data_IF_650700644541
#
_entry.id   IF_650700644541
#
_cell.length_a   1.000
_cell.length_b   1.000
_cell.length_c   1.000
_cell.angle_alpha   90.00
_cell.angle_beta   90.00
_cell.angle_gamma   90.00
#
_symmetry.space_group_name_H-M   'P 1'
#
loop_
_entity.id
_entity.type
_entity.pdbx_description
1 polymer ?
#
# COMPACT_ATOMS: atom_id res chain seq x y z
N UNK A 1 21.36 -5.46 -13.85
CA UNK A 1 22.60 -6.48 -14.24
C UNK A 1 22.79 -6.17 -15.18
N UNK A 2 22.27 -5.83 -16.67
CA UNK A 2 23.11 -5.71 -18.03
C UNK A 2 24.01 -4.72 -17.55
N UNK A 3 23.67 -3.60 -17.52
CA UNK A 3 24.81 -2.54 -16.92
C UNK A 3 26.08 -2.96 -16.46
N UNK A 4 25.98 -3.93 -14.93
CA UNK A 4 27.12 -4.17 -14.17
C UNK A 4 27.90 -5.20 -15.37
N UNK A 5 27.26 -6.16 -16.00
CA UNK A 5 28.16 -7.00 -17.03
C UNK A 5 29.26 -6.17 -17.82
N UNK A 6 28.09 -5.10 -18.49
CA UNK A 6 28.63 -4.43 -19.21
C UNK A 6 29.76 -3.42 -18.88
N UNK A 7 29.96 -2.92 -17.87
CA UNK A 7 30.70 -2.18 -17.16
C UNK A 7 31.82 -2.96 -16.63
N UNK A 8 31.35 -4.26 -16.47
CA UNK A 8 33.51 -5.42 -16.47
C UNK A 8 33.34 -5.64 -17.52
N UNK A 9 33.12 -5.60 -18.65
CA UNK A 9 33.57 -5.68 -20.23
C UNK A 9 32.81 -7.19 -20.34
N UNK A 10 32.24 -8.22 -20.10
CA UNK A 10 31.70 -9.40 -20.23
C UNK A 10 30.96 -9.30 -21.56
N UNK A 11 30.03 -7.99 -21.75
CA UNK A 11 29.04 -7.30 -22.65
C UNK A 11 29.48 -6.64 -23.64
N UNK A 12 29.98 -6.60 -24.98
CA UNK A 12 30.54 -5.52 -25.73
C UNK A 12 29.45 -5.42 -26.93
N UNK A 13 29.16 -4.38 -27.42
CA UNK A 13 28.53 -4.20 -28.43
C UNK A 13 29.40 -3.24 -29.97
N UNK A 14 29.14 -3.17 -31.00
CA UNK A 14 29.86 -3.35 -32.13
C UNK A 14 30.77 -2.36 -32.45
N UNK A 15 30.28 -1.20 -31.49
CA UNK A 15 31.20 -0.35 -31.71
C UNK A 15 32.35 0.21 -30.16
N UNK A 16 31.91 -0.83 -29.56
CA UNK A 16 33.34 -0.67 -28.06
C UNK A 16 34.55 -1.24 -28.65
N UNK A 17 35.53 -0.80 -27.83
CA UNK A 17 37.10 -0.50 -28.26
C UNK A 17 37.54 -2.17 -27.44
N UNK A 18 37.65 -2.81 -28.31
CA UNK A 18 38.30 -4.34 -28.12
C UNK A 18 39.11 -4.38 -27.17
N UNK A 19 40.08 -3.65 -26.78
CA UNK A 19 41.51 -3.49 -25.50
C UNK A 19 40.80 -2.87 -25.01
N UNK A 20 39.37 -2.35 -24.42
CA UNK A 20 38.88 -1.50 -23.26
C UNK A 20 39.20 -2.36 -22.06
N UNK A 21 39.75 -2.00 -21.07
CA UNK A 21 39.86 -2.18 -19.28
C UNK A 21 39.28 -1.61 -18.44
N UNK A 22 38.28 -2.27 -17.73
CA UNK A 22 37.47 -1.64 -16.50
C UNK A 22 38.29 -0.81 -15.97
N UNK A 23 38.32 0.72 -15.55
CA UNK A 23 38.81 1.49 -14.73
C UNK A 23 38.07 1.10 -13.17
N UNK A 24 38.53 1.72 -12.32
CA UNK A 24 38.00 1.49 -10.93
C UNK A 24 36.71 2.10 -11.00
N UNK A 25 36.19 3.45 -11.14
CA UNK A 25 35.02 3.81 -11.29
C UNK A 25 34.20 3.12 -12.04
N UNK A 26 34.57 2.15 -13.08
CA UNK A 26 33.67 1.78 -13.94
C UNK A 26 33.22 0.15 -13.10
N UNK A 27 34.61 -0.33 -12.27
CA UNK A 27 34.19 -1.69 -11.41
C UNK A 27 33.62 -1.21 -10.30
N UNK A 28 33.49 -0.27 -9.57
CA UNK A 28 32.31 -0.34 -8.45
C UNK A 28 31.18 0.45 -8.97
N UNK A 29 30.98 0.62 -10.22
CA UNK A 29 29.30 0.71 -10.55
C UNK A 29 28.63 -0.38 -10.96
N UNK A 30 29.59 -0.94 -11.70
CA UNK A 30 29.19 -1.89 -11.80
C UNK A 30 28.95 -3.14 -10.92
N UNK A 31 29.70 -3.49 -9.67
CA UNK A 31 29.55 -4.17 -8.42
C UNK A 31 28.27 -3.67 -7.66
N UNK A 32 27.55 -2.07 -7.86
CA UNK A 32 26.66 -1.60 -7.33
C UNK A 32 25.67 -2.15 -7.71
N UNK A 33 25.80 -1.91 -9.50
CA UNK A 33 25.06 -2.51 -10.51
C UNK A 33 24.61 -3.93 -10.40
N UNK A 34 25.23 -4.69 -10.37
CA UNK A 34 24.59 -6.08 -10.43
C UNK A 34 24.54 -6.37 -8.69
N UNK A 35 24.84 -6.14 -7.70
CA UNK A 35 24.28 -6.57 -6.60
C UNK A 35 22.96 -5.70 -6.19
N UNK A 36 22.74 -5.02 -6.74
CA UNK A 36 21.26 -4.02 -6.67
C UNK A 36 20.31 -5.60 -8.18
N UNK A 37 21.01 -6.04 -8.78
CA UNK A 37 19.95 -6.55 -10.24
C UNK A 37 19.65 -7.93 -8.48
N UNK A 38 20.94 -8.52 -7.84
CA UNK A 38 20.86 -9.71 -7.18
C UNK A 38 19.48 -9.62 -5.74
N UNK A 39 19.60 -8.15 -5.53
CA UNK A 39 18.70 -7.64 -4.27
C UNK A 39 17.41 -7.63 -5.10
N UNK A 40 16.99 -7.61 -6.27
CA UNK A 40 15.76 -7.35 -6.81
C UNK A 40 15.28 -9.02 -7.16
N UNK A 41 16.28 -9.79 -7.32
CA UNK A 41 15.72 -11.51 -7.70
C UNK A 41 14.35 -12.11 -6.56
N UNK A 42 14.72 -11.70 -5.01
CA UNK A 42 13.95 -12.29 -4.42
C UNK A 42 12.35 -11.60 -4.93
N UNK A 43 12.43 -10.11 -5.48
CA UNK A 43 10.76 -9.60 -5.37
C UNK A 43 10.51 -9.88 -6.61
N UNK A 44 10.86 -10.76 -7.71
CA UNK A 44 10.48 -11.65 -9.16
C UNK A 44 9.27 -12.27 -8.73
N UNK A 45 9.32 -13.12 -7.50
CA UNK A 45 8.39 -13.71 -6.64
C UNK A 45 7.56 -13.77 -5.54
N UNK A 46 7.37 -12.23 -5.80
CA UNK A 46 6.87 -10.69 -4.71
C UNK A 46 7.07 -10.79 -3.25
N UNK A 47 8.40 -11.42 -3.14
CA UNK A 47 8.92 -10.93 -1.81
C UNK A 47 9.20 -9.32 -1.88
N UNK A 48 9.02 -9.19 0.06
CA UNK A 48 8.56 -7.49 0.45
C UNK A 48 10.39 -7.12 0.45
N UNK A 49 10.41 -6.14 -0.53
CA UNK A 49 11.88 -5.83 -0.82
C UNK A 49 11.44 -4.01 0.33
N UNK A 50 12.15 -4.34 0.49
CA UNK A 50 12.29 -3.50 1.94
C UNK A 50 12.59 -2.00 1.83
N UNK A 51 13.86 -1.60 1.21
CA UNK A 51 14.57 -0.57 0.36
C UNK A 51 14.23 -0.32 -0.83
N UNK A 52 12.97 -0.84 -1.30
CA UNK A 52 12.40 0.15 -2.46
C UNK A 52 11.02 0.18 -2.65
N UNK A 53 10.55 -0.49 -1.25
CA UNK A 53 9.35 -1.12 -0.90
C UNK A 53 8.28 0.16 -1.52
N UNK A 54 8.91 1.54 -1.09
CA UNK A 54 8.00 2.57 -1.74
C UNK A 54 8.02 3.27 -3.31
N UNK A 55 9.00 2.20 -4.43
CA UNK A 55 8.68 2.12 -5.50
C UNK A 55 7.99 1.29 -5.78
N UNK A 56 8.05 0.16 -5.27
CA UNK A 56 7.43 -1.11 -5.77
C UNK A 56 5.58 -1.12 -5.63
N UNK A 57 4.80 -1.68 -6.69
CA UNK A 57 3.47 -1.93 -6.54
C UNK A 57 2.87 -2.49 -5.10
N UNK A 58 1.76 -2.35 -5.20
CA UNK A 58 0.85 -3.14 -4.08
C UNK A 58 1.10 -4.52 -3.88
N UNK A 59 1.65 -4.87 -3.29
CA UNK A 59 1.91 -6.41 -3.26
C UNK A 59 0.91 -7.45 -3.13
N UNK A 60 -0.11 -6.94 -3.01
CA UNK A 60 -2.28 -7.74 -3.84
C UNK A 60 -2.21 -7.58 -5.22
N UNK A 61 -1.30 -6.49 -6.25
CA UNK A 61 -1.70 -5.85 -7.60
C UNK A 61 -0.69 -7.00 -8.31
N UNK A 62 0.39 -7.87 -7.62
CA UNK A 62 1.40 -8.19 -8.39
C UNK A 62 0.61 -9.37 -9.20
N UNK A 63 1.17 -9.97 -10.29
CA UNK A 63 0.25 -10.45 -11.15
C UNK A 63 1.22 -12.30 -10.76
N UNK A 64 2.53 -12.01 -10.47
CA UNK A 64 3.39 -13.25 -10.12
C UNK A 64 3.63 -12.75 -8.33
N UNK A 65 2.98 -13.16 -7.21
CA UNK A 65 3.30 -13.28 -5.97
C UNK A 65 3.16 -14.84 -5.78
N UNK A 66 4.22 -14.98 -5.02
CA UNK A 66 4.35 -16.68 -4.70
C UNK A 66 4.40 -16.59 -2.77
N UNK A 67 4.67 -15.35 -2.07
CA UNK A 67 4.33 -14.85 -1.27
C UNK A 67 2.79 -14.24 -1.23
N UNK A 68 1.91 -15.11 -0.36
CA UNK A 68 0.63 -14.76 -0.29
C UNK A 68 1.14 -13.29 0.95
N UNK A 69 0.33 -12.13 0.72
CA UNK A 69 0.54 -10.77 1.46
C UNK A 69 0.34 -11.55 3.15
N UNK A 70 0.90 -10.70 3.97
CA UNK A 70 0.70 -11.03 5.29
C UNK A 70 -0.89 -10.82 5.67
N UNK A 71 -1.08 -9.44 5.04
CA UNK A 71 -2.48 -9.30 5.18
C UNK A 71 -3.38 -8.56 3.59
N UNK A 72 -4.40 -8.90 3.64
CA UNK A 72 -5.06 -8.76 2.45
C UNK A 72 -6.37 -8.21 2.82
N UNK A 73 -6.43 -6.91 1.97
CA UNK A 73 -8.12 -6.91 2.13
C UNK A 73 -8.96 -7.18 1.76
N UNK A 74 -9.88 -7.38 2.19
CA UNK A 74 -11.60 -8.08 2.15
C UNK A 74 -12.14 -7.25 1.10
N UNK A 75 -12.50 -5.94 0.91
CA UNK A 75 -12.96 -5.56 0.19
C UNK A 75 -12.52 -3.67 -0.56
N UNK A 76 -12.32 -3.78 -1.38
CA UNK A 76 -12.00 -2.19 -2.42
C UNK A 76 -13.23 -1.25 -2.18
N UNK A 77 -14.36 -1.89 -2.18
CA UNK A 77 -15.14 -0.41 -1.79
C UNK A 77 -15.96 -0.54 -0.46
N UNK A 78 -16.41 0.55 -0.10
CA UNK A 78 -16.91 1.03 0.80
C UNK A 78 -18.41 0.14 1.92
N UNK A 79 -19.04 0.59 0.58
CA UNK A 79 -20.50 -0.38 0.89
C UNK A 79 -20.65 -1.74 0.86
N UNK A 80 -19.43 -2.46 0.41
CA UNK A 80 -19.42 -3.94 -0.03
C UNK A 80 -18.51 -4.45 1.37
N UNK A 81 -17.47 -3.88 1.66
CA UNK A 81 -16.69 -4.03 3.21
C UNK A 81 -17.39 -4.10 4.14
N UNK A 82 -18.29 -2.55 4.21
CA UNK A 82 -19.07 -2.84 5.23
C UNK A 82 -20.14 -3.60 5.45
N UNK A 83 -21.03 -3.96 4.12
CA UNK A 83 -22.28 -4.94 4.71
C UNK A 83 -21.64 -6.44 4.95
N UNK A 84 -20.08 -6.55 4.37
CA UNK A 84 -19.03 -7.60 4.88
C UNK A 84 -19.26 -7.55 6.07
N UNK A 85 -18.85 -6.76 6.60
CA UNK A 85 -18.52 -6.67 8.28
C UNK A 85 -19.57 -6.87 9.19
N UNK A 86 -20.82 -5.99 8.66
CA UNK A 86 -22.12 -6.55 9.55
C UNK A 86 -22.32 -7.88 9.61
N UNK A 87 -22.64 -8.80 8.05
CA UNK A 87 -22.95 -10.53 8.31
C UNK A 87 -21.67 -10.66 8.77
N UNK A 88 -20.70 -10.69 9.61
CA UNK A 88 -20.11 -11.33 10.19
C UNK A 88 -19.93 -10.62 11.44
N UNK A 89 -20.63 -9.59 12.07
CA UNK A 89 -20.26 -9.16 13.65
C UNK A 89 -18.87 -8.32 13.72
N UNK A 90 -18.38 -8.20 13.05
CA UNK A 90 -16.89 -7.77 12.97
C UNK A 90 -16.46 -6.25 12.95
N UNK A 91 -15.97 -5.82 13.71
CA UNK A 91 -15.46 -4.12 13.32
C UNK A 91 -14.10 -3.91 12.07
N UNK A 92 -14.85 -2.87 11.40
CA UNK A 92 -14.21 -2.73 10.20
C UNK A 92 -12.75 -1.46 10.86
N UNK A 93 -11.60 -2.21 9.56
CA UNK A 93 -10.48 -1.13 9.45
C UNK A 93 -10.61 -0.52 7.98
N UNK A 94 -10.96 0.71 8.07
CA UNK A 94 -10.89 1.36 6.57
C UNK A 94 -9.24 2.01 6.55
N UNK A 95 -8.86 1.96 5.46
CA UNK A 95 -7.83 2.08 5.28
C UNK A 95 -7.63 2.71 3.81
N UNK A 96 -7.25 4.19 4.15
CA UNK A 96 -7.39 5.51 2.52
C UNK A 96 -5.79 4.95 2.17
N UNK A 97 -5.67 4.62 0.99
CA UNK A 97 -4.57 4.30 0.50
C UNK A 97 -4.38 4.90 -1.04
N UNK A 98 -3.06 4.39 -1.63
CA UNK A 98 -2.84 4.98 -3.10
C UNK A 98 -2.10 4.22 -4.01
N UNK A 99 -2.24 3.65 -5.23
CA UNK A 99 -1.18 3.04 -5.96
C UNK A 99 0.21 4.01 -5.69
N UNK A 100 0.08 4.89 -5.99
CA UNK A 100 1.15 5.40 -5.76
C UNK A 100 1.70 6.09 -4.62
N UNK A 101 1.23 5.83 -3.44
CA UNK A 101 1.49 6.10 -2.13
C UNK A 101 2.54 5.61 -1.53
N UNK A 102 3.52 6.35 -1.40
CA UNK A 102 4.77 5.80 -0.89
C UNK A 102 4.98 5.06 -0.09
N UNK A 103 4.46 6.60 0.96
CA UNK A 103 4.14 6.14 3.28
C UNK A 103 3.01 4.63 3.15
N UNK A 104 2.09 4.48 2.10
CA UNK A 104 1.50 3.34 2.19
C UNK A 104 2.10 2.27 1.79
N UNK A 105 3.01 1.90 1.20
CA UNK A 105 4.07 0.89 0.62
C UNK A 105 4.85 0.36 2.20
N UNK A 106 5.11 1.64 2.49
CA UNK A 106 6.46 1.30 3.62
C UNK A 106 5.47 0.64 5.04
N UNK A 107 4.61 1.34 5.06
CA UNK A 107 3.72 0.97 6.14
C UNK A 107 3.28 -0.73 5.86
N UNK A 108 2.67 -1.35 5.01
CA UNK A 108 2.25 -2.27 4.67
C UNK A 108 3.80 -3.47 4.61
N UNK A 109 4.78 -2.71 4.58
CA UNK A 109 6.04 -3.73 4.75
C UNK A 109 7.02 -3.57 5.64
N UNK A 110 6.58 -2.65 6.43
CA UNK A 110 7.26 -2.70 7.88
C UNK A 110 6.45 -2.93 9.07
N UNK A 111 4.96 -2.84 9.04
CA UNK A 111 4.31 -2.86 10.36
C UNK A 111 3.22 -3.86 10.11
N UNK A 112 2.54 -4.33 8.59
CA UNK A 112 1.42 -5.16 8.57
C UNK A 112 2.25 -6.14 8.47
N UNK A 113 3.23 -6.87 7.96
CA UNK A 113 4.67 -7.89 8.32
C UNK A 113 4.68 -8.15 9.77
N UNK A 114 4.35 -7.52 10.47
CA UNK A 114 4.53 -8.35 11.86
C UNK A 114 3.79 -9.09 12.38
N UNK A 115 3.43 -10.62 12.61
CA UNK A 115 2.78 -11.59 12.67
C UNK A 115 1.93 -10.75 13.99
N UNK A 116 1.57 -10.59 14.94
CA UNK A 116 0.73 -9.48 15.61
C UNK A 116 -0.32 -8.87 14.51
N UNK A 117 0.32 -8.01 14.20
CA UNK A 117 -0.49 -6.65 13.51
C UNK A 117 -1.16 -7.72 12.32
N UNK A 118 -0.78 -8.73 11.83
CA UNK A 118 -1.34 -9.67 10.69
C UNK A 118 -2.03 -10.39 11.10
N UNK A 119 -1.96 -10.97 11.86
CA UNK A 119 -3.07 -11.78 12.82
C UNK A 119 -4.21 -10.87 13.47
N UNK A 120 -4.26 -9.44 13.61
CA UNK A 120 -5.19 -8.75 14.19
C UNK A 120 -6.20 -8.55 13.22
N UNK A 121 -5.49 -7.72 12.11
CA UNK A 121 -6.38 -7.36 11.01
C UNK A 121 -6.76 -8.40 10.17
N UNK A 122 -6.14 -9.75 10.18
CA UNK A 122 -6.89 -10.67 9.21
C UNK A 122 -8.06 -10.95 9.71
N UNK A 123 -7.97 -11.74 11.21
CA UNK A 123 -8.60 -12.47 11.91
C UNK A 123 -10.18 -11.38 12.59
N UNK A 124 -9.52 -10.38 13.46
CA UNK A 124 -10.50 -9.23 13.84
C UNK A 124 -11.13 -8.36 13.80
N UNK A 125 -10.70 -7.67 12.35
CA UNK A 125 -11.52 -6.67 11.42
C UNK A 125 -12.07 -7.16 9.92
N UNK A 126 -12.79 -6.38 9.40
CA UNK A 126 -12.98 -6.46 8.23
C UNK A 126 -11.87 -5.29 7.49
N UNK A 127 -10.73 -6.06 6.51
CA UNK A 127 -9.83 -4.04 6.29
C UNK A 127 -10.50 -4.15 4.84
N UNK A 128 -10.97 -2.66 4.49
CA UNK A 128 -11.49 -2.14 3.70
C UNK A 128 -9.70 -1.08 3.01
N UNK A 129 -9.80 -1.37 2.06
CA UNK A 129 -8.62 -0.60 1.34
C UNK A 129 -9.58 -0.28 0.14
N UNK A 130 -9.11 1.45 -0.16
CA UNK A 130 -9.84 2.74 -0.37
C UNK A 130 -8.64 2.94 -1.13
N UNK A 131 -8.57 2.94 -2.61
CA UNK A 131 -7.72 3.80 -3.48
C UNK A 131 -7.65 4.92 -4.00
N UNK A 132 -7.79 6.49 -3.21
CA UNK A 132 -8.02 7.70 -3.72
C UNK A 132 -7.37 8.25 -4.77
N UNK A 133 -6.53 7.39 -5.50
CA UNK A 133 -5.87 7.78 -6.83
C UNK A 133 -6.54 7.30 -8.06
N UNK A 134 -7.37 5.64 -7.71
CA UNK A 134 -7.84 4.83 -8.67
C UNK A 134 -8.57 5.77 -10.07
N UNK A 135 -7.93 5.62 -10.65
CA UNK A 135 -8.00 6.50 -12.09
C UNK A 135 -9.14 5.48 -12.52
N UNK A 136 -10.17 4.66 -12.84
CA UNK A 136 -10.88 4.00 -12.79
C UNK A 136 -12.58 4.69 -12.63
N UNK A 137 -12.81 5.25 -14.17
CA UNK A 137 -14.35 5.74 -14.04
C UNK A 137 -15.41 4.92 -13.38
N UNK A 138 -16.19 6.39 -12.72
CA UNK A 138 -17.59 5.52 -12.24
C UNK A 138 -18.28 5.00 -13.51
N UNK A 139 -19.40 4.42 -13.25
CA UNK A 139 -20.65 3.93 -14.35
C UNK A 139 -21.39 5.09 -14.24
N UNK A 140 -21.33 5.76 -13.58
CA UNK A 140 -22.13 7.17 -13.69
C UNK A 140 -21.62 8.50 -12.84
N UNK A 141 -21.09 9.53 -13.61
CA UNK A 141 -20.30 10.28 -12.68
C UNK A 141 -21.14 11.10 -11.54
N UNK A 142 -21.26 11.24 -10.59
CA UNK A 142 -21.34 11.64 -9.14
C UNK A 142 -21.82 13.42 -8.99
N UNK A 143 -22.53 14.34 -8.80
CA UNK A 143 -22.75 15.37 -8.48
C UNK A 143 -22.69 15.69 -6.56
N UNK A 144 -21.64 16.20 -6.39
CA UNK A 144 -22.03 16.63 -5.12
C UNK A 144 -21.60 18.23 -4.71
N UNK A 145 -22.18 18.74 -2.91
CA UNK A 145 -22.18 19.75 -2.93
C UNK A 145 -20.34 19.83 -2.07
N UNK A 146 -19.83 20.09 -2.27
CA UNK A 146 -18.49 20.20 -0.58
C UNK A 146 -17.94 21.90 -0.76
N UNK A 147 -18.21 22.16 0.80
CA UNK A 147 -18.40 23.72 1.05
C UNK A 147 -18.85 24.84 0.11
N UNK A 148 -20.10 24.27 0.14
CA UNK A 148 -21.10 24.84 -1.05
C UNK A 148 -20.55 25.23 -2.16
N UNK A 149 -19.94 24.22 -3.21
CA UNK A 149 -19.44 24.86 -4.23
C UNK A 149 -19.57 22.94 -4.56
N UNK A 150 -20.37 23.06 -6.31
CA UNK A 150 -20.91 21.34 -6.71
C UNK A 150 -19.14 21.30 -7.30
N UNK A 151 -19.47 19.97 -7.31
CA UNK A 151 -18.26 19.50 -7.73
C UNK A 151 -18.62 17.85 -8.44
N UNK A 152 -18.67 17.45 -9.55
CA UNK A 152 -18.46 15.87 -10.18
C UNK A 152 -17.15 14.99 -9.75
N UNK A 153 -17.63 14.39 -9.20
CA UNK A 153 -16.80 12.89 -8.98
C UNK A 153 -17.03 11.97 -10.56
N UNK A 154 -16.22 11.76 -10.67
CA UNK A 154 -15.81 10.79 -11.95
C UNK A 154 -14.91 9.71 -12.25
N UNK A 155 -14.14 9.51 -10.99
CA UNK A 155 -13.33 8.58 -10.80
C UNK A 155 -13.83 7.65 -9.48
N UNK A 156 -13.55 6.53 -9.16
CA UNK A 156 -13.38 5.59 -7.92
C UNK A 156 -12.64 6.70 -7.17
N UNK A 157 -11.16 6.56 -7.24
CA UNK A 157 -10.18 7.61 -6.42
C UNK A 157 -11.01 8.97 -6.33
N UNK A 158 -12.03 9.82 -6.86
CA UNK A 158 -12.84 11.01 -6.73
C UNK A 158 -13.94 10.53 -5.72
N UNK A 159 -14.46 9.52 -5.36
CA UNK A 159 -15.54 8.93 -4.34
C UNK A 159 -14.72 8.71 -3.41
N UNK A 160 -13.09 7.89 -3.64
CA UNK A 160 -13.00 7.54 -1.87
C UNK A 160 -12.52 8.70 -1.55
N UNK A 161 -12.22 10.02 -2.12
CA UNK A 161 -11.09 10.90 -1.79
C UNK A 161 -12.11 11.78 -1.03
N UNK A 162 -13.15 11.68 -1.62
CA UNK A 162 -14.53 12.65 -1.14
C UNK A 162 -15.00 11.65 -0.02
N UNK A 163 -15.20 11.19 -0.03
CA UNK A 163 -15.72 9.81 1.59
C UNK A 163 -14.74 10.05 2.38
N UNK A 164 -13.62 10.32 2.23
CA UNK A 164 -12.46 10.51 3.27
C UNK A 164 -12.58 11.78 3.90
N UNK A 165 -12.27 13.22 3.01
CA UNK A 165 -12.49 14.64 3.54
C UNK A 165 -14.22 14.46 4.24
N UNK A 166 -15.49 14.48 3.85
CA UNK A 166 -16.63 14.14 4.74
C UNK A 166 -16.99 14.25 5.31
N UNK A 167 -16.88 12.21 5.62
CA UNK A 167 -16.99 11.75 6.52
C UNK A 167 -15.60 11.33 7.80
N UNK A 168 -14.15 11.70 7.88
CA UNK A 168 -13.34 11.87 8.59
C UNK A 168 -12.47 12.90 8.64
N UNK A 169 -13.00 14.37 7.70
CA UNK A 169 -12.45 15.75 7.61
C UNK A 169 -10.54 15.62 7.35
N UNK A 170 -10.56 14.38 6.41
CA UNK A 170 -8.61 14.23 5.99
C UNK A 170 -8.84 13.82 4.92
N UNK A 171 -7.61 14.06 4.16
CA UNK A 171 -7.07 13.97 2.71
C UNK A 171 -5.66 13.71 2.81
N UNK A 172 -5.34 13.01 3.73
CA UNK A 172 -4.20 12.31 4.09
C UNK A 172 -3.92 10.81 3.79
N UNK A 173 -2.61 10.15 3.37
CA UNK A 173 -2.39 8.43 2.84
C UNK A 173 -0.97 7.91 3.56
N UNK A 174 -0.75 7.08 3.98
CA UNK A 174 -2.32 6.28 4.39
C UNK A 174 -2.53 7.43 5.87
N UNK A 175 -4.27 6.63 5.76
CA UNK A 175 -4.91 7.23 7.00
C UNK A 175 -5.87 5.83 7.22
N UNK A 176 -5.74 5.58 8.53
CA UNK A 176 -6.97 4.33 8.64
C UNK A 176 -7.06 5.06 10.07
N UNK A 177 -8.43 4.20 9.99
CA UNK A 177 -10.00 4.48 10.55
C UNK A 177 -10.48 3.16 10.98
N UNK A 178 -10.66 3.17 12.55
CA UNK A 178 -11.42 1.89 13.16
C UNK A 178 -12.93 2.34 12.75
N UNK A 179 -14.06 2.10 12.58
CA UNK A 179 -15.49 2.05 12.44
C UNK A 179 -16.41 0.92 12.84
N UNK A 180 -17.27 0.87 13.76
CA UNK A 180 -18.59 -0.27 14.41
C UNK A 180 -19.04 -0.40 12.86
N UNK A 181 -20.31 -1.41 12.75
CA UNK A 181 -20.78 -2.02 11.40
C UNK A 181 -21.97 -0.55 11.00
N UNK A 182 -22.12 0.66 11.56
CA UNK A 182 -22.73 1.68 11.66
C UNK A 182 -21.83 2.98 10.69
N UNK A 183 -20.59 2.12 10.75
CA UNK A 183 -19.52 3.22 10.37
C UNK A 183 -19.13 4.49 11.22
N UNK A 184 -19.39 4.39 12.30
CA UNK A 184 -19.38 5.61 13.33
C UNK A 184 -17.59 5.44 14.05
N UNK A 185 -16.99 6.10 14.01
CA UNK A 185 -15.48 5.53 14.52
C UNK A 185 -15.31 5.53 15.97
N UNK A 186 -14.64 4.26 15.86
CA UNK A 186 -14.57 3.72 17.52
C UNK A 186 -13.20 4.46 18.31
N UNK A 187 -12.16 4.46 17.77
CA UNK A 187 -11.09 5.77 18.25
C UNK A 187 -10.81 6.97 17.21
N UNK A 188 -9.80 7.44 17.92
CA UNK A 188 -9.12 8.37 17.05
C UNK A 188 -8.21 7.76 15.69
N UNK A 189 -7.66 8.21 14.65
CA UNK A 189 -7.59 8.10 13.48
C UNK A 189 -5.94 8.06 13.14
N UNK A 190 -5.35 7.16 12.64
CA UNK A 190 -4.02 7.00 12.42
C UNK A 190 -3.29 6.96 11.06
N UNK A 191 -2.43 7.94 10.63
CA UNK A 191 -1.52 8.56 9.62
C UNK A 191 -0.48 7.28 9.74
N UNK A 192 0.61 7.68 8.90
CA UNK A 192 1.71 7.19 8.37
C UNK A 192 2.72 7.29 10.09
N UNK A 193 3.02 6.05 10.69
CA UNK A 193 4.21 5.74 11.64
C UNK A 193 4.20 4.18 11.75
N UNK A 194 5.70 3.77 11.82
CA UNK A 194 6.07 2.85 11.71
C UNK A 194 6.03 1.94 12.73
N UNK A 195 5.65 2.56 14.31
CA UNK A 195 5.81 1.98 15.46
C UNK A 195 4.80 1.05 15.87
N UNK A 196 5.14 -0.51 15.35
CA UNK A 196 4.54 -1.33 15.68
C UNK A 196 3.57 -1.77 17.07
N UNK A 197 4.15 -0.82 18.04
CA UNK A 197 3.57 -1.19 19.56
C UNK A 197 2.44 -0.13 19.31
N UNK A 198 2.44 1.14 18.97
CA UNK A 198 1.54 1.83 18.99
C UNK A 198 0.40 1.84 18.03
N UNK A 199 0.76 0.96 16.85
CA UNK A 199 -0.26 0.51 15.63
C UNK A 199 -1.07 -0.60 16.41
N UNK A 200 -0.50 -2.04 17.13
CA UNK A 200 -1.23 -2.72 17.98
C UNK A 200 -1.57 -1.81 18.91
N UNK A 201 -1.88 -1.40 19.37
CA UNK A 201 -2.61 -0.78 20.43
C UNK A 201 -3.74 -0.01 20.34
N UNK A 202 -3.35 1.03 19.27
CA UNK A 202 -4.52 1.62 18.31
C UNK A 202 -5.23 0.28 18.04
N UNK A 203 -5.28 -0.79 16.88
CA UNK A 203 -6.00 -1.56 16.93
C UNK A 203 -6.64 -2.25 18.00
N UNK A 204 -6.12 -2.63 19.22
CA UNK A 204 -6.42 -3.16 20.40
C UNK A 204 -7.54 -1.81 20.78
N UNK A 205 -7.43 -1.01 21.48
CA UNK A 205 -8.53 0.26 21.61
C UNK A 205 -9.46 0.00 20.73
N UNK A 206 -9.24 -0.26 19.30
CA UNK A 206 -10.80 -0.49 18.41
C UNK A 206 -11.68 -1.54 19.03
N UNK A 207 -10.75 -2.42 19.00
CA UNK A 207 -11.64 -3.76 19.96
C UNK A 207 -12.35 -3.59 20.84
N UNK A 208 -12.00 -3.04 21.80
CA UNK A 208 -12.16 -2.75 22.70
C UNK A 208 -13.66 -1.76 23.40
N UNK A 209 -13.71 -0.91 22.24
CA UNK A 209 -14.48 0.19 22.16
C UNK A 209 -15.85 -0.60 21.03
N UNK A 210 -15.52 -1.08 20.40
CA UNK A 210 -16.55 -2.06 19.56
C UNK A 210 -17.11 -3.46 20.86
N UNK A 211 -16.97 -4.08 21.33
CA UNK A 211 -17.20 -4.92 22.81
C UNK A 211 -17.78 -4.39 23.53
N UNK A 212 -18.27 -2.81 23.70
CA UNK A 212 -18.71 -2.05 24.49
C UNK A 212 -20.12 -1.85 24.12
#
# INVERSE_FOLDING_TARGET
GLLGIYLFGWLKFPHDDPDHRTNVPQFFIGMISLAFAIYMIPGLWGAPLKAISAFAPPMNTQDFNLHKSAVEPKAHDYEEGMAMAKKQGRPVMIDFTGFGCVNCRKMEAAVWTDPQVATILNEKYVLISLYVDDKTPLREPMTVTENGQQRTLRTIGDKWSYLQRVKFGANTQPFYVLVDNEGKPLNGSRSYDEDINAYINFLNKGLDNYAK
#
